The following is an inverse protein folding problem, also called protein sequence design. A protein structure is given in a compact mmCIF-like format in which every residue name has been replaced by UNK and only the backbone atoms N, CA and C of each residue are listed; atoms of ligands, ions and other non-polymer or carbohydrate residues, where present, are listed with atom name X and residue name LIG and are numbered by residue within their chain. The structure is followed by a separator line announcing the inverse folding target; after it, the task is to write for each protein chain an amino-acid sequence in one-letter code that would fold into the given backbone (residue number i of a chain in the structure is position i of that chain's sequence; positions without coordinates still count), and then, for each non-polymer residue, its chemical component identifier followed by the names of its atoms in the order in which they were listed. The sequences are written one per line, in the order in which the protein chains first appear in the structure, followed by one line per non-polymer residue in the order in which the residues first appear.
data_IF_406427706414
#
_entry.id   IF_406427706414
#
_cell.length_a   1.000
_cell.length_b   1.000
_cell.length_c   1.000
_cell.angle_alpha   90.00
_cell.angle_beta   90.00
_cell.angle_gamma   90.00
#
_symmetry.space_group_name_H-M   'P 1'
#
loop_
_entity.id
_entity.type
_entity.pdbx_description
1 polymer ?
#
# COMPACT_ATOMS: atom_id res chain seq x y z
N UNK A 1 -10.23 -50.42 9.90
CA UNK A 1 -10.11 -48.92 9.99
C UNK A 1 -10.78 -48.78 8.29
N UNK A 2 -12.27 -48.01 8.80
CA UNK A 2 -13.35 -47.86 8.11
C UNK A 2 -13.31 -46.30 7.40
N UNK A 3 -13.42 -46.23 5.52
CA UNK A 3 -13.66 -44.78 5.48
C UNK A 3 -14.40 -43.93 5.78
N UNK A 4 -14.13 -42.90 6.26
CA UNK A 4 -15.19 -41.61 6.40
C UNK A 4 -15.78 -41.16 5.45
N UNK A 5 -17.19 -40.88 5.56
CA UNK A 5 -18.44 -40.42 4.33
C UNK A 5 -17.77 -38.84 4.24
N UNK A 6 -17.81 -39.12 3.02
CA UNK A 6 -17.79 -38.24 1.82
C UNK A 6 -18.72 -36.75 1.96
N UNK A 7 -19.66 -37.24 2.29
CA UNK A 7 -21.06 -35.73 2.69
C UNK A 7 -20.57 -34.53 3.48
N UNK A 8 -19.75 -34.56 4.59
CA UNK A 8 -19.30 -33.77 5.39
C UNK A 8 -17.98 -32.94 4.76
N UNK A 9 -17.26 -33.09 3.40
CA UNK A 9 -16.40 -32.32 2.89
C UNK A 9 -17.04 -31.17 2.22
N UNK A 10 -18.37 -31.70 1.68
CA UNK A 10 -18.83 -30.73 0.81
C UNK A 10 -19.67 -29.38 1.58
N UNK A 11 -20.36 -29.80 2.46
CA UNK A 11 -20.99 -28.50 3.55
C UNK A 11 -19.88 -27.35 3.89
N UNK A 12 -18.28 -28.13 3.98
CA UNK A 12 -17.51 -27.13 4.64
C UNK A 12 -17.09 -26.43 3.69
N UNK A 13 -16.85 -26.74 2.29
CA UNK A 13 -16.42 -26.02 1.24
C UNK A 13 -17.17 -24.71 0.62
N UNK A 14 -18.31 -25.15 0.78
CA UNK A 14 -19.47 -24.49 0.57
C UNK A 14 -19.78 -23.23 1.60
N UNK A 15 -19.65 -23.42 2.80
CA UNK A 15 -19.62 -21.91 4.05
C UNK A 15 -18.29 -21.36 4.09
N UNK A 16 -17.29 -22.13 3.99
CA UNK A 16 -16.16 -21.18 3.85
C UNK A 16 -16.23 -20.07 2.48
N UNK A 17 -16.55 -20.33 1.33
CA UNK A 17 -16.45 -19.56 0.06
C UNK A 17 -17.38 -18.46 0.03
N UNK A 18 -18.71 -18.78 0.97
CA UNK A 18 -19.79 -17.74 0.61
C UNK A 18 -19.34 -16.68 2.38
N UNK A 19 -18.78 -17.08 3.20
CA UNK A 19 -18.21 -16.01 4.17
C UNK A 19 -16.88 -15.31 3.79
N UNK A 20 -16.32 -16.17 2.99
CA UNK A 20 -14.95 -15.49 2.57
C UNK A 20 -15.23 -14.33 1.19
N UNK A 21 -16.07 -14.48 0.45
CA UNK A 21 -16.57 -13.65 -0.63
C UNK A 21 -17.62 -12.83 0.43
N UNK A 22 -18.17 -12.73 1.21
CA UNK A 22 -19.45 -12.08 1.80
C UNK A 22 -18.02 -10.93 2.55
N UNK A 23 -17.05 -11.02 3.43
CA UNK A 23 -15.94 -10.32 4.02
C UNK A 23 -15.24 -9.88 3.21
N UNK A 24 -14.74 -10.04 2.15
CA UNK A 24 -14.68 -9.68 1.02
C UNK A 24 -14.48 -8.24 0.63
N UNK A 25 -16.53 -8.74 0.12
CA UNK A 25 -16.91 -7.62 -0.53
C UNK A 25 -17.58 -6.47 0.57
N UNK A 26 -17.60 -6.73 1.62
CA UNK A 26 -18.45 -6.25 2.61
C UNK A 26 -17.18 -5.05 3.24
N UNK A 27 -15.73 -5.74 3.31
CA UNK A 27 -14.66 -4.93 3.53
C UNK A 27 -14.34 -4.04 2.16
N UNK A 28 -14.42 -4.04 1.02
CA UNK A 28 -14.57 -3.65 -0.03
C UNK A 28 -15.67 -2.40 -0.67
N UNK A 29 -16.54 -2.64 0.25
CA UNK A 29 -18.17 -1.71 0.24
C UNK A 29 -17.99 -0.75 1.59
N UNK A 30 -17.66 -1.45 2.43
CA UNK A 30 -17.19 -0.52 3.39
C UNK A 30 -16.04 0.48 3.34
N UNK A 31 -15.28 -0.19 2.58
CA UNK A 31 -14.11 1.42 2.26
C UNK A 31 -14.64 2.23 1.33
N UNK A 32 -15.68 2.01 0.78
CA UNK A 32 -16.33 3.29 0.08
C UNK A 32 -17.30 4.12 0.73
N UNK A 33 -17.43 3.90 2.05
CA UNK A 33 -18.55 4.34 2.55
C UNK A 33 -17.98 5.91 4.01
N UNK A 34 -17.69 6.83 3.47
CA UNK A 34 -17.22 7.49 4.73
C UNK A 34 -17.27 9.11 3.86
N UNK A 35 -19.08 9.56 4.03
CA UNK A 35 -18.86 10.77 3.48
C UNK A 35 -18.67 12.17 4.23
N UNK A 36 -18.12 13.28 4.29
CA UNK A 36 -17.42 14.47 4.96
C UNK A 36 -16.79 14.52 5.83
N UNK A 37 -15.68 15.84 4.67
CA UNK A 37 -15.06 16.87 5.48
C UNK A 37 -14.59 17.26 4.42
N UNK A 38 -15.44 18.17 3.75
CA UNK A 38 -15.08 19.68 3.23
C UNK A 38 -13.79 20.21 3.61
N UNK A 39 -12.39 19.73 3.08
CA UNK A 39 -11.13 21.15 3.92
C UNK A 39 -9.78 20.73 2.79
N UNK A 40 -9.28 21.85 3.05
CA UNK A 40 -8.72 22.47 1.63
C UNK A 40 -7.37 21.34 0.95
N UNK A 41 -7.74 21.80 -0.46
CA UNK A 41 -6.22 21.58 -1.14
C UNK A 41 -5.31 20.78 -0.82
N UNK A 42 -4.95 20.01 -2.54
CA UNK A 42 -3.29 19.83 -2.53
C UNK A 42 -2.80 18.62 -1.99
N UNK A 43 -3.04 17.58 -2.81
CA UNK A 43 -2.57 15.66 -2.39
C UNK A 43 -3.00 15.43 -3.61
N UNK A 44 -3.11 15.65 -4.62
CA UNK A 44 -3.43 14.78 -5.99
C UNK A 44 -2.80 15.66 -7.11
N UNK A 45 -1.34 15.49 -7.02
CA UNK A 45 -0.40 16.44 -8.47
C UNK A 45 0.61 15.83 -8.92
N UNK A 46 0.20 14.45 -8.96
CA UNK A 46 0.98 13.45 -10.10
C UNK A 46 -0.10 12.36 -10.38
N UNK A 47 -1.16 12.41 -10.83
CA UNK A 47 -1.68 11.37 -11.79
C UNK A 47 -1.11 10.55 -12.69
N UNK A 48 0.06 11.62 -13.36
CA UNK A 48 0.86 11.09 -14.62
C UNK A 48 2.11 10.39 -14.40
N UNK A 49 2.77 10.47 -13.06
CA UNK A 49 3.30 9.60 -12.66
C UNK A 49 3.08 8.08 -12.02
N UNK A 50 2.22 8.09 -11.22
CA UNK A 50 1.19 7.72 -10.47
C UNK A 50 0.54 6.61 -11.20
N UNK A 51 -0.16 6.88 -12.49
CA UNK A 51 -0.39 5.84 -13.85
C UNK A 51 0.47 4.93 -14.07
N UNK A 52 1.91 5.68 -14.51
CA UNK A 52 3.06 4.85 -14.72
C UNK A 52 3.18 3.44 -14.07
N UNK A 53 2.94 3.96 -12.66
CA UNK A 53 3.21 2.57 -11.34
C UNK A 53 2.14 1.91 -11.73
N UNK A 54 0.62 2.12 -11.56
CA UNK A 54 -0.05 1.55 -11.48
C UNK A 54 -0.25 0.55 -12.93
N UNK A 55 0.04 0.76 -14.07
CA UNK A 55 0.50 0.57 -14.96
C UNK A 55 0.90 -0.93 -15.28
N UNK A 56 2.00 0.01 -14.48
CA UNK A 56 3.27 -1.71 -14.60
C UNK A 56 2.78 -2.65 -13.74
N UNK A 57 2.29 -2.74 -12.89
CA UNK A 57 1.57 -3.45 -11.57
C UNK A 57 0.63 -4.28 -12.77
N UNK A 58 -0.57 -3.40 -13.03
CA UNK A 58 -1.47 -3.79 -13.55
C UNK A 58 -1.21 -5.24 -14.92
N UNK A 59 0.01 -4.53 -15.56
CA UNK A 59 0.97 -5.89 -16.61
C UNK A 59 1.01 -6.58 -16.09
N UNK A 60 2.13 -6.62 -14.84
CA UNK A 60 2.87 -7.48 -14.48
C UNK A 60 1.71 -8.30 -14.17
N UNK A 61 0.51 -8.55 -13.72
CA UNK A 61 -0.18 -8.87 -12.57
C UNK A 61 -1.04 -10.07 -13.98
N UNK A 62 -1.29 -9.11 -14.93
CA UNK A 62 -1.95 -9.55 -15.75
C UNK A 62 -0.88 -10.64 -16.62
N UNK A 63 0.56 -10.44 -16.43
CA UNK A 63 1.10 -11.33 -17.36
C UNK A 63 1.11 -13.00 -16.13
N UNK A 64 1.21 -12.65 -15.05
CA UNK A 64 1.11 -13.33 -13.63
C UNK A 64 0.20 -14.55 -13.77
N UNK A 65 -1.23 -13.37 -14.20
CA UNK A 65 -2.55 -14.51 -14.44
C UNK A 65 -2.72 -15.05 -15.37
N UNK A 66 -1.90 -15.00 -16.25
CA UNK A 66 -2.08 -15.75 -17.58
C UNK A 66 -0.82 -16.89 -17.79
N UNK A 67 0.18 -16.71 -17.39
CA UNK A 67 1.60 -17.66 -17.06
C UNK A 67 0.98 -18.82 -15.90
N UNK A 68 0.05 -18.33 -14.72
CA UNK A 68 -0.76 -18.85 -13.83
C UNK A 68 -2.00 -19.87 -14.52
N UNK A 69 -2.42 -19.70 -15.40
CA UNK A 69 -3.86 -20.16 -15.90
C UNK A 69 -3.52 -21.05 -16.96
N UNK A 70 -2.15 -20.61 -17.46
CA UNK A 70 -1.51 -21.98 -18.57
C UNK A 70 -1.04 -22.96 -17.70
N UNK A 71 -0.31 -22.59 -16.94
CA UNK A 71 0.29 -23.62 -15.80
C UNK A 71 -0.67 -24.48 -15.64
N UNK A 72 -1.77 -24.13 -14.79
CA UNK A 72 -2.95 -24.96 -14.27
C UNK A 72 -3.48 -25.87 -15.66
N UNK A 73 -3.59 -25.31 -16.66
CA UNK A 73 -4.39 -25.71 -18.27
C UNK A 73 -3.41 -26.76 -18.34
N UNK A 74 -2.15 -26.83 -18.45
CA UNK A 74 -0.66 -27.52 -18.38
C UNK A 74 -1.16 -28.82 -17.44
N UNK A 75 -1.48 -28.13 -16.63
CA UNK A 75 -0.88 -29.22 -15.18
C UNK A 75 -2.39 -30.15 -15.48
N UNK A 76 -3.57 -29.72 -15.08
CA UNK A 76 -4.92 -30.71 -15.29
C UNK A 76 -4.99 -31.56 -17.25
N UNK A 77 -4.29 -31.14 -17.92
CA UNK A 77 -4.26 -31.76 -19.00
C UNK A 77 -3.45 -33.09 -18.77
N UNK A 78 -1.32 -32.48 -18.01
CA UNK A 78 -0.69 -33.84 -17.82
C UNK A 78 -1.05 -34.71 -16.93
N UNK A 79 -1.77 -34.60 -16.27
CA UNK A 79 -1.87 -35.14 -14.76
C UNK A 79 -3.37 -35.75 -14.76
N UNK A 80 -4.37 -34.83 -15.09
CA UNK A 80 -5.31 -35.38 -14.24
C UNK A 80 -6.79 -35.53 -16.08
N UNK A 81 -6.34 -35.25 -16.95
CA UNK A 81 -6.85 -35.66 -17.96
C UNK A 81 -6.41 -35.42 -19.42
N UNK A 82 -5.62 -36.39 -19.69
CA UNK A 82 -4.78 -36.24 -21.37
C UNK A 82 -5.54 -36.30 -22.30
N UNK A 83 -6.94 -37.23 -21.90
CA UNK A 83 -7.64 -37.64 -23.29
C UNK A 83 -8.78 -36.87 -23.77
N UNK A 84 -9.20 -35.59 -22.85
CA UNK A 84 -9.92 -34.62 -23.32
C UNK A 84 -9.32 -33.54 -24.41
N UNK A 85 -10.42 -32.90 -24.83
CA UNK A 85 -10.73 -32.01 -25.94
C UNK A 85 -10.33 -30.52 -25.10
N UNK A 86 -9.66 -29.47 -25.55
CA UNK A 86 -9.24 -28.04 -25.31
C UNK A 86 -9.85 -27.23 -24.92
N UNK A 87 -11.30 -27.43 -25.47
CA UNK A 87 -12.06 -26.21 -25.03
C UNK A 87 -12.52 -27.47 -23.73
N UNK A 88 -12.51 -28.42 -23.84
CA UNK A 88 -13.52 -29.14 -21.88
C UNK A 88 -12.61 -28.90 -21.13
N UNK A 89 -11.19 -29.26 -21.50
CA UNK A 89 -10.20 -28.63 -20.34
C UNK A 89 -10.17 -27.27 -19.88
N UNK A 90 -10.18 -26.74 -20.56
CA UNK A 90 -10.12 -25.27 -20.44
C UNK A 90 -11.65 -24.58 -19.65
N UNK A 91 -12.82 -25.20 -19.81
CA UNK A 91 -13.73 -25.21 -19.04
C UNK A 91 -13.93 -25.90 -17.97
N UNK A 92 -13.51 -26.90 -17.62
CA UNK A 92 -13.01 -27.18 -16.42
C UNK A 92 -12.20 -26.82 -15.61
N UNK A 93 -10.97 -26.07 -15.94
CA UNK A 93 -9.88 -25.17 -15.67
C UNK A 93 -10.84 -24.36 -15.06
N UNK A 94 -11.35 -23.52 -15.64
CA UNK A 94 -12.09 -22.07 -15.20
C UNK A 94 -13.37 -21.94 -14.56
N UNK A 95 -14.20 -23.55 -14.56
CA UNK A 95 -14.75 -23.83 -13.59
C UNK A 95 -14.45 -24.08 -12.00
N UNK A 96 -13.30 -24.79 -12.02
CA UNK A 96 -12.54 -25.24 -10.75
C UNK A 96 -12.09 -24.78 -10.07
N UNK A 97 -11.38 -23.63 -10.61
CA UNK A 97 -10.57 -22.47 -10.27
C UNK A 97 -11.06 -20.73 -10.59
N UNK A 98 -12.29 -20.80 -10.86
CA UNK A 98 -13.40 -19.72 -10.78
C UNK A 98 -13.18 -18.70 -9.22
N UNK A 99 -13.69 -19.56 -8.06
CA UNK A 99 -13.17 -18.83 -6.68
C UNK A 99 -11.81 -17.98 -6.92
N UNK A 100 -10.73 -19.22 -7.23
CA UNK A 100 -9.00 -18.45 -7.19
C UNK A 100 -9.05 -17.21 -8.36
N UNK A 101 -9.68 -17.11 -9.85
CA UNK A 101 -9.58 -16.20 -10.32
C UNK A 101 -10.22 -14.91 -10.03
N UNK A 102 -11.45 -15.16 -9.09
CA UNK A 102 -12.47 -13.76 -8.81
C UNK A 102 -11.42 -13.63 -7.55
N UNK A 103 -11.08 -14.15 -6.70
CA UNK A 103 -9.99 -13.58 -5.76
C UNK A 103 -9.05 -12.90 -6.40
N UNK A 104 -8.04 -13.61 -7.34
CA UNK A 104 -6.86 -12.79 -7.49
C UNK A 104 -7.18 -11.70 -8.26
N UNK A 105 -8.34 -11.36 -9.14
CA UNK A 105 -8.63 -10.18 -9.80
C UNK A 105 -9.51 -9.22 -8.67
N UNK A 106 -9.78 -9.82 -7.80
CA UNK A 106 -10.33 -8.46 -6.69
C UNK A 106 -8.95 -8.36 -5.81
N UNK A 107 -8.33 -8.78 -5.40
CA UNK A 107 -6.61 -8.49 -4.46
C UNK A 107 -6.08 -7.13 -5.89
N UNK A 108 -6.20 -6.87 -7.07
CA UNK A 108 -5.72 -6.06 -7.74
C UNK A 108 -5.79 -4.66 -7.18
N UNK A 109 -7.23 -3.82 -7.11
CA UNK A 109 -7.65 -2.49 -6.68
C UNK A 109 -6.93 -2.49 -5.14
N UNK A 110 -7.06 -3.86 -4.29
CA UNK A 110 -6.67 -3.39 -3.13
C UNK A 110 -5.17 -3.64 -2.83
N UNK A 111 -4.03 -4.40 -3.70
CA UNK A 111 -2.85 -4.03 -3.63
C UNK A 111 -2.67 -3.02 -4.41
N UNK A 112 -3.03 -2.59 -5.68
CA UNK A 112 -2.50 -1.31 -5.94
C UNK A 112 -3.08 0.70 -5.38
N UNK A 113 -4.00 0.40 -4.90
CA UNK A 113 -4.78 1.34 -3.71
C UNK A 113 -3.91 1.15 -2.55
N UNK A 114 -2.95 0.53 -1.25
CA UNK A 114 -2.09 -0.13 -0.41
C UNK A 114 -0.82 0.75 -1.14
N UNK A 115 0.11 -0.09 -2.44
CA UNK A 115 1.31 0.61 -2.63
C UNK A 115 1.01 2.26 -2.92
N UNK A 116 0.29 2.57 -4.00
CA UNK A 116 -0.20 3.72 -3.88
C UNK A 116 -0.35 4.64 -2.48
N UNK A 117 -1.11 4.71 -1.10
CA UNK A 117 -0.76 5.24 -0.39
C UNK A 117 0.49 5.16 0.45
N UNK A 118 0.96 3.92 0.38
CA UNK A 118 2.27 3.72 0.58
C UNK A 118 3.83 4.74 -0.08
N UNK A 119 3.82 4.56 -1.28
CA UNK A 119 4.22 5.31 -1.97
C UNK A 119 4.27 6.92 -2.09
N UNK A 120 3.05 7.12 -1.96
CA UNK A 120 2.41 9.19 -1.46
C UNK A 120 2.90 9.44 0.09
N UNK A 121 2.93 8.31 1.20
CA UNK A 121 3.31 8.71 2.20
C UNK A 121 4.99 8.89 1.91
N UNK A 122 5.49 8.29 1.26
CA UNK A 122 6.90 8.32 1.12
C UNK A 122 7.05 9.65 0.44
N UNK A 123 6.44 9.75 -0.63
CA UNK A 123 6.62 11.17 -1.61
C UNK A 123 6.82 12.77 -0.94
N UNK A 124 5.81 12.66 -0.28
CA UNK A 124 5.73 14.27 0.92
C UNK A 124 7.56 14.35 1.41
N UNK A 125 7.71 13.82 2.30
CA UNK A 125 8.93 13.86 3.19
C UNK A 125 10.46 13.87 2.06
N UNK A 126 10.39 13.38 1.01
CA UNK A 126 11.36 12.89 -0.18
C UNK A 126 11.52 14.20 -0.37
N UNK A 127 10.14 14.87 -1.26
CA UNK A 127 10.45 16.39 -2.10
C UNK A 127 10.70 17.46 -1.08
N UNK A 128 10.22 17.73 0.40
CA UNK A 128 10.63 18.36 1.48
C UNK A 128 12.34 18.35 1.36
N UNK A 129 12.58 17.10 1.54
CA UNK A 129 14.30 16.84 1.92
C UNK A 129 15.22 17.65 0.35
N UNK A 130 14.76 17.23 -0.42
CA UNK A 130 15.32 17.52 -1.46
C UNK A 130 15.33 18.66 -2.05
N UNK A 131 14.28 20.03 -1.50
CA UNK A 131 14.27 21.20 -1.92
C UNK A 131 14.95 21.72 -0.86
N UNK A 132 15.51 21.36 0.43
CA UNK A 132 16.38 21.94 0.93
C UNK A 132 17.49 21.44 1.17
N UNK A 133 17.52 20.17 0.43
CA UNK A 133 19.07 19.60 0.43
C UNK A 133 19.71 20.73 -1.25
N UNK A 134 18.81 21.30 -1.85
CA UNK A 134 19.25 22.35 -3.35
C UNK A 134 19.55 23.31 -2.79
N UNK A 135 18.78 23.72 -1.56
CA UNK A 135 18.72 25.30 -0.96
C UNK A 135 20.20 25.27 -0.31
N UNK A 136 20.72 24.29 0.72
CA UNK A 136 22.36 24.04 1.06
C UNK A 136 22.93 24.20 -0.08
N UNK A 137 22.50 22.94 -1.18
CA UNK A 137 23.87 23.30 -2.26
C UNK A 137 23.95 25.02 -2.94
N UNK A 138 23.40 25.85 -2.99
CA UNK A 138 23.09 27.11 -3.48
C UNK A 138 23.51 27.55 -2.26
N UNK A 139 23.84 27.30 -1.12
CA UNK A 139 24.24 28.30 0.39
C UNK A 139 23.23 29.18 0.69
N UNK A 140 22.01 28.93 0.36
CA UNK A 140 20.43 29.27 0.61
C UNK A 140 20.14 29.38 1.89
N UNK A 141 20.27 29.73 3.11
CA UNK A 141 19.57 29.30 4.31
C UNK A 141 18.58 28.44 4.46
N UNK A 142 18.51 27.23 4.95
CA UNK A 142 17.80 26.03 5.29
C UNK A 142 16.53 26.25 6.29
N UNK A 143 15.24 25.60 5.89
CA UNK A 143 14.79 25.59 7.00
C UNK A 143 14.96 23.97 8.00
N UNK A 144 14.11 24.43 9.31
CA UNK A 144 14.70 23.16 10.05
C UNK A 144 13.55 22.21 9.67
N UNK A 145 14.17 20.80 8.82
CA UNK A 145 12.95 19.71 8.56
C UNK A 145 12.40 19.42 9.78
N UNK A 146 10.88 19.03 9.78
CA UNK A 146 10.22 18.09 10.75
C UNK A 146 9.22 17.57 10.02
N UNK A 147 9.48 16.36 10.06
CA UNK A 147 8.38 15.42 9.72
C UNK A 147 7.18 14.54 10.77
N UNK A 148 6.40 14.45 10.43
CA UNK A 148 5.06 13.71 11.40
C UNK A 148 5.15 12.41 10.99
N UNK A 149 5.50 11.16 11.89
CA UNK A 149 4.97 10.12 11.80
C UNK A 149 5.86 8.94 10.84
N UNK A 150 6.30 8.60 10.99
CA UNK A 150 7.27 7.65 10.71
C UNK A 150 9.00 7.74 11.53
N UNK A 151 9.42 6.65 12.07
CA UNK A 151 10.27 7.00 12.98
C UNK A 151 11.67 6.86 12.00
N UNK A 152 11.84 6.26 11.45
CA UNK A 152 12.61 6.52 9.93
C UNK A 152 12.91 8.12 9.10
N UNK A 153 11.68 8.69 9.14
CA UNK A 153 11.93 9.92 8.62
C UNK A 153 12.35 10.88 9.77
N UNK A 154 11.85 10.89 11.10
CA UNK A 154 12.38 11.42 12.48
C UNK A 154 14.33 11.71 12.14
N UNK A 155 14.49 10.79 12.21
CA UNK A 155 15.82 10.13 12.03
C UNK A 155 16.92 10.82 10.99
N UNK A 156 16.26 11.22 9.62
CA UNK A 156 17.03 11.84 8.38
C UNK A 156 16.56 12.96 8.58
N UNK A 157 15.84 13.36 9.26
CA UNK A 157 15.42 14.94 9.53
C UNK A 157 16.55 15.83 10.50
N UNK A 158 16.47 14.77 11.65
CA UNK A 158 17.44 15.32 12.95
C UNK A 158 19.17 14.91 12.45
N UNK A 159 19.20 14.09 11.41
CA UNK A 159 20.23 13.99 11.05
C UNK A 159 20.90 15.14 9.75
N UNK A 160 19.69 15.45 9.23
CA UNK A 160 20.03 16.67 8.58
C UNK A 160 20.09 18.39 8.97
N UNK A 161 19.47 18.58 10.17
CA UNK A 161 19.42 19.43 10.89
C UNK A 161 20.43 19.22 11.72
N UNK A 162 20.70 18.25 11.89
CA UNK A 162 22.53 18.77 12.91
C UNK A 162 23.63 19.31 11.87
N UNK A 163 23.23 18.68 10.45
CA UNK A 163 24.04 18.69 9.48
C UNK A 163 24.36 20.37 9.27
N UNK A 164 23.12 20.91 9.00
CA UNK A 164 22.70 21.91 8.72
C UNK A 164 23.06 23.21 9.55
N UNK A 165 22.93 22.80 11.01
CA UNK A 165 23.21 23.66 12.10
C UNK A 165 24.91 23.93 12.34
N UNK A 166 25.61 23.00 11.73
CA UNK A 166 27.48 22.50 12.29
C UNK A 166 27.93 23.49 10.77
N UNK A 167 27.24 23.42 9.71
CA UNK A 167 27.29 24.18 8.30
C UNK A 167 26.87 25.59 8.48
N UNK A 168 25.81 25.94 9.93
CA UNK A 168 25.62 27.56 9.62
C UNK A 168 24.63 28.21 8.49
N UNK A 169 23.84 26.96 8.04
CA UNK A 169 23.53 26.99 7.14
C UNK A 169 21.61 26.99 7.59
N UNK A 170 21.13 26.73 8.83
CA UNK A 170 20.28 26.75 9.30
C UNK A 170 19.54 28.71 9.83
N UNK A 171 18.06 28.68 8.92
CA UNK A 171 17.84 29.74 9.04
C UNK A 171 17.66 30.24 10.45
N UNK A 172 17.77 31.66 11.67
CA UNK A 172 17.44 31.90 12.86
C UNK A 172 15.92 31.91 12.90
N UNK A 173 15.34 32.13 12.17
CA UNK A 173 13.63 32.56 12.09
C UNK A 173 13.03 31.40 12.95
N UNK A 174 13.79 30.06 12.89
CA UNK A 174 12.84 28.98 13.57
C UNK A 174 13.39 28.64 15.18
N UNK A 175 14.45 29.25 15.59
CA UNK A 175 15.47 29.38 17.06
C UNK A 175 13.88 30.04 18.06
N UNK A 176 13.31 29.27 17.97
CA UNK A 176 11.97 29.83 19.19
C UNK A 176 13.06 28.31 20.09
N UNK A 177 13.23 29.03 21.30
CA UNK A 177 13.87 27.91 22.57
C UNK A 177 12.45 27.37 23.28
N UNK A 178 12.34 26.02 23.18
CA UNK A 178 12.06 25.11 23.64
C UNK A 178 11.94 25.58 25.21
N UNK A 179 11.82 27.15 25.85
CA UNK A 179 12.22 27.29 27.61
C UNK A 179 10.96 26.61 28.12
N UNK A 180 11.27 25.33 28.86
CA UNK A 180 10.68 24.56 30.04
C UNK A 180 11.28 26.52 31.38
N UNK A 181 10.75 27.21 31.13
CA UNK A 181 10.69 27.83 32.86
C UNK A 181 9.72 27.34 33.68
N UNK A 182 9.93 26.65 34.60
CA UNK A 182 9.34 26.07 35.44
C UNK A 182 10.17 27.37 36.76
N UNK A 183 9.60 28.40 36.68
CA UNK A 183 10.03 29.54 37.56
C UNK A 183 9.31 29.46 39.10
N UNK A 184 10.21 29.32 40.26
CA UNK A 184 9.84 29.01 41.41
C UNK A 184 8.80 30.18 42.32
N UNK A 185 7.27 29.66 41.94
CA UNK A 185 6.43 30.34 43.12
C UNK A 185 7.06 31.24 44.28
N UNK A 186 7.46 32.03 44.62
CA UNK A 186 7.63 32.75 45.45
C UNK A 186 6.95 34.19 45.99
N UNK A 187 5.69 34.23 46.37
CA UNK A 187 5.12 35.75 47.21
C UNK A 187 4.46 35.24 48.36
N UNK A 188 4.75 35.86 49.35
CA UNK A 188 3.77 35.99 50.44
C UNK A 188 3.64 37.59 50.07
N UNK A 189 1.90 37.62 50.99
CA UNK A 189 1.51 38.34 51.21
C UNK A 189 0.17 38.09 52.41
#
# INVERSE_FOLDING_TARGET
MQPLPSWRLRHISLFVSTQFVRTVCIMSIAASTHPTRKDRSTTVVDRTVQYGVVKKIAFHWIVLFVCNSVALLLWLRLFEQPDLSWQHSFEDCVRRFLPFFLISIALIPAFVLDTLKLTNRFAGPIMRLRTEILNAAEGRPVKRLSFRTNDFWKDVADSFNSMAQRTGLLSDADAEPTGDETSPSSTNA
#
